data_IF_773265106492
#
_entry.id   IF_773265106492
#
_cell.length_a   1.000
_cell.length_b   1.000
_cell.length_c   1.000
_cell.angle_alpha   90.00
_cell.angle_beta   90.00
_cell.angle_gamma   90.00
#
_symmetry.space_group_name_H-M   'P 1'
#
loop_
_entity.id
_entity.type
_entity.pdbx_description
1 polymer ?
#
# COMPACT_ATOMS: atom_id res chain seq x y z
N UNK A 1 16.73 -20.61 -64.49
CA UNK A 1 17.43 -20.93 -63.21
C UNK A 1 16.87 -20.27 -61.84
N UNK A 2 16.22 -20.64 -60.96
CA UNK A 2 16.03 -19.93 -59.59
C UNK A 2 14.41 -19.34 -60.31
N UNK A 3 14.00 -19.40 -59.03
CA UNK A 3 13.12 -19.91 -57.42
C UNK A 3 12.37 -20.35 -57.22
N UNK A 4 12.14 -21.55 -56.78
CA UNK A 4 10.68 -22.20 -56.23
C UNK A 4 11.16 -22.84 -54.93
N UNK A 5 12.09 -22.32 -54.21
CA UNK A 5 12.38 -23.19 -52.63
C UNK A 5 10.69 -23.17 -51.49
N UNK A 6 10.52 -24.39 -52.10
CA UNK A 6 9.09 -25.00 -51.25
C UNK A 6 9.47 -24.73 -49.68
N UNK A 7 9.13 -23.16 -49.31
CA UNK A 7 8.79 -22.82 -47.70
C UNK A 7 8.46 -23.90 -47.16
N UNK A 8 8.91 -24.94 -46.07
CA UNK A 8 8.30 -26.08 -45.24
C UNK A 8 7.00 -24.95 -44.58
N UNK A 9 6.23 -25.73 -45.20
CA UNK A 9 4.81 -25.36 -44.57
C UNK A 9 4.74 -25.18 -42.82
N UNK A 10 5.45 -26.15 -42.32
CA UNK A 10 5.97 -26.87 -41.25
C UNK A 10 5.60 -24.96 -40.42
N UNK A 11 6.65 -24.39 -40.27
CA UNK A 11 7.31 -22.96 -40.03
C UNK A 11 6.14 -22.06 -39.68
N UNK A 12 5.11 -21.74 -40.61
CA UNK A 12 3.72 -21.18 -40.11
C UNK A 12 3.39 -21.49 -39.04
N UNK A 13 2.72 -22.62 -38.92
CA UNK A 13 1.49 -22.76 -37.93
C UNK A 13 2.98 -22.85 -36.61
N UNK A 14 4.49 -23.09 -36.65
CA UNK A 14 5.28 -23.14 -35.05
C UNK A 14 5.21 -21.54 -35.08
N UNK A 15 5.09 -20.84 -36.28
CA UNK A 15 5.54 -19.26 -35.61
C UNK A 15 4.28 -18.63 -35.25
N UNK A 16 2.73 -18.88 -35.57
CA UNK A 16 1.55 -18.66 -35.12
C UNK A 16 1.56 -19.11 -33.55
N UNK A 17 1.29 -20.58 -33.35
CA UNK A 17 1.42 -21.25 -31.77
C UNK A 17 2.59 -20.46 -31.26
N UNK A 18 3.64 -19.90 -31.28
CA UNK A 18 4.50 -18.72 -30.76
C UNK A 18 4.04 -17.98 -30.34
N UNK A 19 3.39 -16.91 -31.45
CA UNK A 19 3.14 -15.91 -31.17
C UNK A 19 2.18 -15.67 -29.69
N UNK A 20 1.06 -16.96 -30.30
CA UNK A 20 -0.32 -16.50 -29.57
C UNK A 20 0.01 -17.24 -28.19
N UNK A 21 1.05 -18.45 -27.92
CA UNK A 21 2.02 -18.20 -26.72
C UNK A 21 2.50 -16.75 -26.33
N UNK A 22 2.75 -16.28 -26.43
CA UNK A 22 3.55 -14.89 -26.10
C UNK A 22 2.44 -13.95 -25.64
N UNK A 23 1.21 -13.29 -26.53
CA UNK A 23 0.50 -13.16 -26.28
C UNK A 23 -0.27 -13.77 -24.94
N UNK A 24 -0.76 -14.31 -24.86
CA UNK A 24 -0.80 -15.51 -23.70
C UNK A 24 -0.19 -15.09 -22.07
N UNK A 25 1.42 -14.97 -22.50
CA UNK A 25 1.94 -14.89 -21.73
C UNK A 25 2.10 -12.84 -20.90
N UNK A 26 1.51 -12.28 -21.77
CA UNK A 26 1.43 -11.17 -21.98
C UNK A 26 0.77 -10.44 -20.89
N UNK A 27 -0.76 -11.29 -21.83
CA UNK A 27 -2.00 -11.41 -20.63
C UNK A 27 -1.79 -11.61 -19.41
N UNK A 28 -1.29 -12.62 -18.78
CA UNK A 28 -0.84 -13.07 -17.77
C UNK A 28 -0.31 -12.18 -16.63
N UNK A 29 1.04 -11.83 -17.44
CA UNK A 29 1.69 -10.40 -16.87
C UNK A 29 0.95 -9.64 -16.68
N UNK A 30 0.47 -8.97 -17.53
CA UNK A 30 0.06 -7.72 -17.55
C UNK A 30 -0.80 -7.36 -16.20
N UNK A 31 -2.10 -8.98 -15.81
CA UNK A 31 -2.87 -8.82 -14.77
C UNK A 31 -2.18 -9.35 -13.82
N UNK A 32 -1.17 -9.98 -13.43
CA UNK A 32 -0.22 -10.36 -12.40
C UNK A 32 0.48 -8.60 -12.03
N UNK A 33 1.18 -7.70 -12.73
CA UNK A 33 1.17 -6.23 -12.53
C UNK A 33 0.37 -5.69 -11.76
N UNK A 34 -0.91 -5.42 -13.31
CA UNK A 34 -2.34 -4.91 -12.12
C UNK A 34 -2.31 -4.88 -10.99
N UNK A 35 -2.57 -6.56 -10.67
CA UNK A 35 -2.64 -6.94 -9.34
C UNK A 35 -1.63 -5.98 -8.17
N UNK A 36 -0.51 -6.27 -8.83
CA UNK A 36 0.45 -6.23 -7.64
C UNK A 36 0.73 -4.65 -7.27
N UNK A 37 0.11 -3.50 -8.39
CA UNK A 37 0.39 -2.08 -8.79
C UNK A 37 -1.08 -1.69 -7.35
N UNK A 38 -2.06 -2.81 -7.55
CA UNK A 38 -3.77 -1.87 -6.66
C UNK A 38 -3.04 -2.67 -5.17
N UNK A 39 -2.36 -3.71 -5.68
CA UNK A 39 -2.30 -4.15 -3.88
C UNK A 39 -1.12 -2.98 -3.30
N UNK A 40 0.06 -2.61 -4.35
CA UNK A 40 1.03 -1.72 -3.17
C UNK A 40 0.60 -1.01 -2.76
N UNK A 41 -0.47 0.38 -3.58
CA UNK A 41 -0.95 1.47 -3.19
C UNK A 41 -2.10 1.21 -2.30
N UNK A 42 -2.58 0.89 -2.39
CA UNK A 42 -4.21 -0.10 -1.52
C UNK A 42 -3.19 -0.17 0.20
N UNK A 43 -2.25 -0.77 0.03
CA UNK A 43 -1.59 -1.47 1.40
C UNK A 43 -0.64 -0.54 1.97
N UNK A 44 0.43 0.26 0.99
CA UNK A 44 1.33 1.88 1.38
C UNK A 44 1.03 2.60 2.59
N UNK A 45 0.96 2.17 3.53
CA UNK A 45 1.03 3.36 5.10
C UNK A 45 2.19 3.62 5.39
N UNK A 46 3.42 3.25 4.81
CA UNK A 46 4.44 4.53 5.27
C UNK A 46 4.54 6.01 5.12
N UNK A 47 3.18 6.28 4.54
CA UNK A 47 3.38 8.02 4.65
C UNK A 47 2.59 8.56 6.10
N UNK A 48 1.51 7.22 6.20
CA UNK A 48 0.62 7.82 7.86
C UNK A 48 1.78 7.02 9.18
N UNK A 49 2.54 6.43 8.63
CA UNK A 49 3.75 6.31 9.66
C UNK A 49 4.11 6.85 10.45
N UNK A 50 5.15 7.49 9.01
CA UNK A 50 5.67 8.21 8.99
C UNK A 50 5.29 9.81 9.67
N UNK A 51 4.08 9.74 9.77
CA UNK A 51 3.51 11.09 10.14
C UNK A 51 3.06 10.40 11.55
N UNK A 52 2.53 9.34 12.25
CA UNK A 52 2.53 9.24 13.44
C UNK A 52 3.68 9.06 14.23
N UNK A 53 4.69 8.82 13.42
CA UNK A 53 6.18 8.86 14.20
C UNK A 53 6.97 10.45 14.61
N UNK A 54 6.08 11.44 13.65
CA UNK A 54 6.18 12.72 13.76
C UNK A 54 5.13 13.05 15.33
N UNK A 55 4.39 13.12 15.05
CA UNK A 55 3.25 13.17 16.35
C UNK A 55 3.83 12.57 17.28
N UNK A 56 4.50 11.45 17.32
CA UNK A 56 5.00 10.68 18.37
C UNK A 56 5.75 11.54 19.08
N UNK A 57 6.91 12.09 18.27
CA UNK A 57 8.03 12.72 18.57
C UNK A 57 7.63 14.20 19.66
N UNK A 58 6.61 15.11 18.46
CA UNK A 58 6.04 15.99 18.97
C UNK A 58 5.57 15.95 20.43
N UNK A 59 4.51 14.81 20.91
CA UNK A 59 4.06 14.12 21.85
C UNK A 59 5.57 14.09 23.09
N UNK A 60 6.15 13.66 22.96
CA UNK A 60 7.02 13.30 23.71
C UNK A 60 7.98 14.70 24.07
N UNK A 61 8.23 15.77 23.15
CA UNK A 61 8.58 16.95 23.78
C UNK A 61 7.89 18.03 24.38
N UNK A 62 6.41 17.53 24.33
CA UNK A 62 5.29 18.57 25.03
C UNK A 62 5.14 19.45 23.94
N UNK A 63 5.21 19.56 22.41
CA UNK A 63 4.48 20.29 21.96
C UNK A 63 3.32 20.24 21.21
N UNK A 64 2.69 18.75 21.64
CA UNK A 64 1.26 19.01 21.48
C UNK A 64 0.28 18.58 22.25
N UNK A 65 -0.74 19.54 22.35
CA UNK A 65 -1.81 19.64 23.02
C UNK A 65 -2.65 18.73 22.88
N UNK A 66 -3.54 17.76 24.10
CA UNK A 66 -4.28 16.58 23.86
C UNK A 66 -5.69 17.96 24.60
N UNK A 67 -7.01 17.23 23.94
CA UNK A 67 -7.18 16.30 22.66
C UNK A 67 -7.00 16.42 21.67
N UNK A 68 -5.63 15.71 21.01
CA UNK A 68 -5.29 16.02 19.37
C UNK A 68 -6.41 15.41 18.08
N UNK A 69 -6.63 16.22 17.37
CA UNK A 69 -7.73 15.55 16.14
C UNK A 69 -7.13 16.36 14.82
N UNK A 70 -6.84 15.17 13.97
CA UNK A 70 -6.17 15.67 12.22
C UNK A 70 -7.00 15.24 11.66
N UNK A 71 -6.80 15.59 10.32
CA UNK A 71 -7.41 15.04 8.98
C UNK A 71 -6.15 14.83 8.21
N UNK A 72 -4.90 13.92 8.16
CA UNK A 72 -4.17 13.57 7.39
C UNK A 72 -4.13 12.97 6.24
N UNK A 73 -4.87 13.61 5.27
CA UNK A 73 -4.87 12.74 3.43
C UNK A 73 -6.34 12.14 3.87
N UNK A 74 -6.17 11.04 3.86
CA UNK A 74 -7.56 9.85 3.97
C UNK A 74 -7.58 9.38 4.84
N UNK A 75 -7.01 10.05 6.09
CA UNK A 75 -6.76 9.47 7.23
C UNK A 75 -6.72 10.19 8.36
N UNK A 76 -8.20 10.19 9.21
CA UNK A 76 -8.91 10.67 10.46
C UNK A 76 -7.98 10.46 11.98
N UNK A 77 -6.62 10.93 12.41
CA UNK A 77 -6.20 10.87 13.35
C UNK A 77 -6.78 11.48 14.92
N UNK A 78 -6.65 10.60 15.84
CA UNK A 78 -7.35 11.21 17.38
C UNK A 78 -5.94 10.63 17.81
N UNK A 79 -5.97 11.37 19.34
CA UNK A 79 -5.20 11.36 20.37
C UNK A 79 -5.77 11.79 21.49
N UNK A 80 -6.26 10.48 22.53
CA UNK A 80 -6.46 10.97 23.54
C UNK A 80 -5.29 10.81 24.69
N UNK A 81 -6.03 11.13 26.07
CA UNK A 81 -4.86 10.81 27.23
C UNK A 81 -6.07 10.25 28.23
N UNK A 82 -5.87 8.92 28.36
CA UNK A 82 -6.31 8.23 29.41
C UNK A 82 -5.93 8.19 30.49
N UNK A 83 -6.29 8.36 31.40
CA UNK A 83 -5.50 8.10 32.80
C UNK A 83 -6.20 6.78 33.87
N UNK A 84 -5.59 6.10 33.99
CA UNK A 84 -5.64 4.42 34.74
C UNK A 84 -4.92 5.09 35.63
N UNK A 85 -5.52 4.80 36.67
CA UNK A 85 -5.37 4.93 38.65
C UNK A 85 -3.98 5.59 39.02
N UNK A 86 -3.00 5.33 38.27
CA UNK A 86 -1.28 5.08 38.74
C UNK A 86 -0.57 5.74 37.22
N UNK A 87 -0.94 5.47 36.10
CA UNK A 87 -0.46 5.70 34.82
C UNK A 87 -0.99 6.55 33.92
N UNK A 88 -0.81 7.36 32.98
CA UNK A 88 -1.22 8.54 31.94
C UNK A 88 -0.91 7.60 31.08
N UNK A 89 -2.29 7.57 29.97
CA UNK A 89 -1.69 6.06 28.66
C UNK A 89 -1.87 7.32 27.75
N UNK A 90 -1.41 7.23 26.66
CA UNK A 90 -2.16 8.20 25.40
C UNK A 90 -2.10 7.52 24.24
N UNK A 91 -3.50 6.90 24.09
CA UNK A 91 -3.76 6.30 23.02
C UNK A 91 -4.11 7.02 21.22
N UNK A 92 -3.35 6.50 20.53
CA UNK A 92 -3.23 7.16 18.56
C UNK A 92 -3.96 6.02 18.23
N UNK A 93 -4.86 6.78 17.29
CA UNK A 93 -5.87 5.92 16.80
C UNK A 93 -5.82 7.02 15.53
N UNK A 94 -5.54 6.20 14.16
CA UNK A 94 -6.02 6.29 12.82
C UNK A 94 -7.06 5.45 12.14
N UNK A 95 -7.20 6.18 11.60
CA UNK A 95 -8.44 5.63 10.77
C UNK A 95 -8.73 5.66 9.09
N UNK A 96 -8.27 4.86 8.82
CA UNK A 96 -8.67 5.76 7.19
C UNK A 96 -9.71 5.29 6.60
N UNK A 97 -10.13 6.27 5.71
CA UNK A 97 -11.95 6.92 5.74
C UNK A 97 -12.59 6.19 4.77
N UNK A 98 -11.59 5.42 3.83
CA UNK A 98 -12.22 4.83 2.57
C UNK A 98 -11.66 3.12 2.32
N UNK A 99 -11.18 2.90 3.96
CA UNK A 99 -11.18 1.12 4.25
C UNK A 99 -11.17 0.76 5.33
N UNK A 100 -11.98 1.12 6.08
CA UNK A 100 -11.95 1.26 7.64
C UNK A 100 -10.65 0.63 8.43
N UNK A 101 -9.73 0.91 7.79
CA UNK A 101 -8.48 -0.14 7.85
C UNK A 101 -7.88 1.34 9.48
N UNK A 102 -7.57 0.46 10.42
CA UNK A 102 -7.24 0.89 11.68
C UNK A 102 -5.72 0.74 12.35
N UNK A 103 -5.11 1.57 12.70
CA UNK A 103 -4.15 1.60 13.19
C UNK A 103 -3.70 2.42 14.66
N UNK A 104 -3.48 1.51 15.92
CA UNK A 104 -3.79 1.82 17.38
C UNK A 104 -2.32 1.65 17.67
N UNK A 105 -2.08 2.62 18.65
CA UNK A 105 -0.95 2.98 19.20
C UNK A 105 -1.05 3.51 20.38
N UNK A 106 -0.18 2.57 21.73
CA UNK A 106 -0.53 3.17 22.75
C UNK A 106 0.77 3.05 23.12
N UNK A 107 0.98 4.69 24.16
CA UNK A 107 2.45 5.12 24.90
C UNK A 107 2.21 5.36 26.35
N UNK A 108 3.10 5.38 26.58
CA UNK A 108 2.90 5.16 28.83
C UNK A 108 3.33 6.57 28.65
N UNK A 109 2.80 7.76 28.93
CA UNK A 109 2.88 8.55 29.94
C UNK A 109 3.70 8.91 30.92
N UNK A 110 4.30 9.14 31.44
CA UNK A 110 5.51 9.60 32.81
C UNK A 110 5.61 11.22 32.84
#
# INVERSE_FOLDING_TARGET
MVVLKKIKSATLVEAIVATVLIVIVFVVASLILNNLLLNTFSKNTHQIENHLNELEYEIQNGHLKFPYQENYKDWNIQINKEKTESLETLIILATKEKSQKKISRHLIYE
#
